data_IF_744521246137
#
_entry.id   IF_744521246137
#
_cell.length_a   1.000
_cell.length_b   1.000
_cell.length_c   1.000
_cell.angle_alpha   90.00
_cell.angle_beta   90.00
_cell.angle_gamma   90.00
#
_symmetry.space_group_name_H-M   'P 1'
#
loop_
_entity.id
_entity.type
_entity.pdbx_description
1 polymer ?
#
# COMPACT_ATOMS: atom_id res chain seq x y z
N UNK A 1 -33.42 21.36 15.86
CA UNK A 1 -32.69 22.33 15.22
C UNK A 1 -31.58 21.34 14.26
N UNK A 2 -31.55 20.64 13.53
CA UNK A 2 -29.92 20.15 12.97
C UNK A 2 -30.23 19.50 11.69
N UNK A 3 -31.30 18.93 11.03
CA UNK A 3 -31.31 18.99 9.71
C UNK A 3 -31.19 19.94 8.61
N UNK A 4 -31.62 21.12 8.71
CA UNK A 4 -31.56 22.60 7.77
C UNK A 4 -30.74 23.44 7.84
N UNK A 5 -30.04 23.62 8.87
CA UNK A 5 -28.55 24.17 8.94
C UNK A 5 -27.29 23.24 8.11
N UNK A 6 -27.71 22.14 8.32
CA UNK A 6 -26.42 21.11 7.56
C UNK A 6 -26.56 20.85 5.79
N UNK A 7 -27.78 21.18 5.22
CA UNK A 7 -28.13 21.11 3.66
C UNK A 7 -27.77 23.01 2.99
N UNK A 8 -27.59 23.86 4.12
CA UNK A 8 -27.28 25.31 4.10
C UNK A 8 -25.74 25.48 3.72
N UNK A 9 -25.07 25.34 4.32
CA UNK A 9 -23.60 24.93 4.08
C UNK A 9 -22.84 24.07 2.82
N UNK A 10 -23.67 23.14 3.01
CA UNK A 10 -23.06 22.05 1.69
C UNK A 10 -23.21 22.88 0.48
N UNK A 11 -24.17 24.03 0.31
CA UNK A 11 -23.77 24.53 -1.24
C UNK A 11 -23.28 25.56 -1.10
N UNK A 12 -22.12 25.86 -0.53
CA UNK A 12 -20.94 27.37 -0.34
C UNK A 12 -20.12 26.91 -0.12
N UNK A 13 -19.40 25.64 0.52
CA UNK A 13 -17.96 25.38 0.36
C UNK A 13 -17.68 24.30 -0.65
N UNK A 14 -16.57 24.52 -1.63
CA UNK A 14 -15.87 23.46 -2.10
C UNK A 14 -16.02 21.89 -1.32
N UNK A 15 -15.84 21.10 -1.94
CA UNK A 15 -15.63 19.58 -1.39
C UNK A 15 -14.82 19.33 -0.75
N UNK A 16 -13.42 19.85 -0.89
CA UNK A 16 -11.90 19.97 -0.80
C UNK A 16 -11.66 20.49 0.78
N UNK A 17 -12.71 21.98 1.00
CA UNK A 17 -12.34 22.40 2.08
C UNK A 17 -13.26 21.49 3.51
N UNK A 18 -14.79 20.83 2.52
CA UNK A 18 -15.11 19.89 3.59
C UNK A 18 -14.38 18.69 3.91
N UNK A 19 -13.55 18.12 3.11
CA UNK A 19 -12.76 16.80 3.74
C UNK A 19 -11.42 17.52 4.16
N UNK A 20 -11.00 18.26 4.30
CA UNK A 20 -10.05 19.22 4.72
C UNK A 20 -10.61 19.10 6.23
N UNK A 21 -11.80 20.49 6.26
CA UNK A 21 -12.31 20.20 7.47
C UNK A 21 -12.80 18.94 8.34
N UNK A 22 -13.24 17.86 7.65
CA UNK A 22 -13.36 17.19 8.49
C UNK A 22 -12.11 15.81 8.92
N UNK A 23 -11.01 16.36 8.20
CA UNK A 23 -10.11 15.89 8.39
C UNK A 23 -9.05 16.08 10.26
N UNK A 24 -9.29 17.51 9.85
CA UNK A 24 -8.89 18.63 11.00
C UNK A 24 -9.57 17.98 12.34
N UNK A 25 -10.92 17.80 12.54
CA UNK A 25 -12.01 17.29 13.25
C UNK A 25 -11.53 15.90 13.24
N UNK A 26 -11.26 15.07 12.73
CA UNK A 26 -10.82 13.36 13.45
C UNK A 26 -9.68 13.48 13.79
N UNK A 27 -8.74 14.62 13.31
CA UNK A 27 -7.04 14.80 14.34
C UNK A 27 -7.56 15.08 15.74
N UNK A 28 -8.30 16.63 15.65
CA UNK A 28 -8.84 16.83 17.39
C UNK A 28 -9.32 15.40 18.28
N UNK A 29 -10.41 15.00 17.58
CA UNK A 29 -10.79 13.86 18.51
C UNK A 29 -10.18 12.86 18.62
N UNK A 30 -9.27 12.11 17.79
CA UNK A 30 -8.69 11.00 18.11
C UNK A 30 -6.72 11.48 18.65
N UNK A 31 -6.54 13.18 19.01
CA UNK A 31 -5.58 13.71 19.29
C UNK A 31 -5.08 12.40 20.46
N UNK A 32 -3.64 12.61 20.61
CA UNK A 32 -2.98 11.56 21.67
C UNK A 32 -1.55 11.53 21.83
N UNK A 33 -0.75 10.80 22.33
CA UNK A 33 0.91 10.48 22.40
C UNK A 33 1.31 9.22 21.72
N UNK A 34 0.14 8.78 22.57
CA UNK A 34 0.50 7.13 22.21
C UNK A 34 0.76 6.16 21.03
N UNK A 35 0.26 6.59 20.20
CA UNK A 35 0.45 6.28 18.59
C UNK A 35 0.96 7.56 18.02
N UNK A 36 1.53 7.05 16.79
CA UNK A 36 1.46 8.18 15.40
C UNK A 36 1.66 7.38 14.42
N UNK A 37 0.85 8.07 12.90
CA UNK A 37 0.40 7.26 11.74
C UNK A 37 1.03 7.95 11.06
N UNK A 38 2.55 7.44 10.36
CA UNK A 38 3.38 8.16 9.78
C UNK A 38 3.22 8.57 8.36
N UNK A 39 1.87 7.89 8.17
CA UNK A 39 1.13 8.00 6.22
C UNK A 39 0.86 9.35 6.34
N UNK A 40 -0.32 9.66 7.19
CA UNK A 40 -0.43 10.82 7.57
C UNK A 40 0.14 12.07 8.36
N UNK A 41 1.14 11.83 9.28
CA UNK A 41 1.71 12.70 10.38
C UNK A 41 0.50 12.89 11.67
N UNK A 42 -0.32 12.00 11.85
CA UNK A 42 -0.98 12.25 13.27
C UNK A 42 -0.56 11.36 14.05
N UNK A 43 -0.35 12.26 15.54
CA UNK A 43 -0.14 11.65 16.67
C UNK A 43 -2.14 11.48 17.64
N UNK A 44 -2.06 10.12 18.46
CA UNK A 44 -3.21 9.74 18.31
C UNK A 44 -3.18 8.81 19.62
N UNK A 45 -4.50 8.47 20.24
CA UNK A 45 -4.65 8.22 21.37
C UNK A 45 -4.44 6.71 21.50
N UNK A 46 -4.91 6.14 19.95
CA UNK A 46 -5.44 4.67 20.00
C UNK A 46 -5.49 4.91 18.35
N UNK A 47 -5.20 3.54 17.67
CA UNK A 47 -5.94 3.33 16.03
C UNK A 47 -7.49 2.73 16.25
N UNK A 48 -8.23 2.64 15.41
CA UNK A 48 -9.03 1.89 15.10
C UNK A 48 -9.41 0.32 15.20
N UNK A 49 -9.97 -0.29 15.52
CA UNK A 49 -10.10 -1.66 15.05
C UNK A 49 -10.48 -2.06 13.69
N UNK A 50 -10.03 -3.14 13.49
CA UNK A 50 -10.51 -4.03 12.18
C UNK A 50 -11.65 -4.40 12.16
N UNK A 51 -12.92 -4.17 11.12
CA UNK A 51 -13.76 -5.03 11.04
C UNK A 51 -14.07 -6.43 11.72
N UNK A 52 -12.78 -6.94 11.11
CA UNK A 52 -12.56 -8.64 11.88
C UNK A 52 -12.64 -8.54 13.03
N UNK A 53 -12.68 -7.43 14.51
CA UNK A 53 -12.39 -7.17 15.70
C UNK A 53 -10.28 -6.97 15.63
N UNK A 54 -9.46 -7.40 15.27
CA UNK A 54 -8.39 -6.81 15.41
C UNK A 54 -8.00 -5.24 15.68
N UNK A 55 -7.52 -5.40 16.98
CA UNK A 55 -7.54 -4.01 17.67
C UNK A 55 -6.32 -3.24 17.05
N UNK A 56 -6.41 -1.94 16.82
CA UNK A 56 -5.07 -0.99 16.97
C UNK A 56 -5.05 -1.09 15.38
N UNK A 57 -5.76 -0.83 14.20
CA UNK A 57 -5.57 -1.08 12.67
C UNK A 57 -6.09 -0.47 12.00
N UNK A 58 -6.78 0.44 12.31
CA UNK A 58 -6.93 1.42 10.89
C UNK A 58 -6.34 2.94 11.66
N UNK A 59 -5.89 3.38 10.91
CA UNK A 59 -5.79 4.86 11.20
C UNK A 59 -7.30 6.17 11.19
N UNK A 60 -7.66 6.53 12.92
CA UNK A 60 -8.99 7.27 12.09
C UNK A 60 -9.12 8.57 11.44
N UNK A 61 -7.69 9.03 11.15
CA UNK A 61 -7.43 10.49 10.52
C UNK A 61 -7.38 9.84 8.78
N UNK A 62 -6.59 9.07 8.40
CA UNK A 62 -6.41 8.88 6.94
C UNK A 62 -6.74 7.19 6.58
N UNK A 63 -7.39 6.56 7.13
CA UNK A 63 -7.32 5.17 7.12
C UNK A 63 -6.55 3.96 6.82
N UNK A 64 -5.27 4.77 7.18
CA UNK A 64 -3.87 3.32 6.81
C UNK A 64 -4.15 2.37 8.01
N UNK A 65 -3.51 1.17 6.91
CA UNK A 65 -3.25 -0.44 7.62
C UNK A 65 -1.84 -0.01 8.10
N UNK A 66 -1.69 -1.37 9.02
CA UNK A 66 -0.19 -1.61 9.25
C UNK A 66 0.48 -1.42 8.36
N UNK A 67 0.00 -2.63 6.99
CA UNK A 67 0.96 -2.42 6.08
C UNK A 67 1.51 -1.29 5.43
N UNK A 68 0.73 -0.76 5.26
CA UNK A 68 0.87 1.43 4.77
C UNK A 68 1.84 1.67 5.81
N UNK A 69 1.80 1.27 6.79
CA UNK A 69 2.55 2.10 7.84
C UNK A 69 4.08 2.01 7.66
N UNK A 70 4.48 0.45 7.86
CA UNK A 70 5.33 0.02 7.45
C UNK A 70 5.94 0.25 6.02
N UNK A 71 5.39 0.42 4.89
CA UNK A 71 6.01 0.68 3.67
C UNK A 71 6.19 2.37 3.92
N UNK A 72 5.35 2.99 4.76
CA UNK A 72 5.78 4.62 4.71
C UNK A 72 7.15 4.57 5.68
N UNK A 73 6.82 3.34 7.14
CA UNK A 73 8.50 3.48 7.51
C UNK A 73 9.20 2.88 6.79
N UNK A 74 9.65 2.22 5.77
CA UNK A 74 10.43 1.97 5.20
C UNK A 74 11.23 3.03 3.84
N UNK A 75 10.13 3.53 3.18
CA UNK A 75 10.30 5.06 2.45
C UNK A 75 11.07 6.04 2.86
N UNK A 76 10.81 6.46 4.22
CA UNK A 76 10.88 7.18 4.96
C UNK A 76 13.10 7.25 5.22
N UNK A 77 13.07 6.59 5.39
CA UNK A 77 14.36 5.74 6.04
C UNK A 77 15.12 5.62 4.21
N UNK A 78 14.28 5.73 3.22
CA UNK A 78 15.06 5.27 2.29
C UNK A 78 14.80 6.37 1.16
N UNK A 79 14.99 7.58 1.29
CA UNK A 79 15.30 8.91 0.61
C UNK A 79 16.09 8.55 -0.47
N UNK A 80 16.83 8.10 -0.55
CA UNK A 80 17.57 7.45 -2.05
C UNK A 80 16.95 6.69 -3.02
N UNK A 81 15.52 6.16 -2.86
CA UNK A 81 14.85 5.92 -3.75
C UNK A 81 14.22 7.06 -4.49
N UNK A 82 13.78 7.95 -4.68
CA UNK A 82 12.97 8.74 -4.73
C UNK A 82 14.28 10.05 -5.64
N UNK A 83 14.68 9.29 -7.05
CA UNK A 83 15.80 10.17 -7.84
C UNK A 83 14.55 10.99 -8.62
N UNK A 84 15.94 12.17 -8.74
CA UNK A 84 14.85 12.90 -9.58
C UNK A 84 15.06 13.12 -10.97
N UNK A 85 13.96 13.27 -11.54
CA UNK A 85 13.90 12.67 -12.71
C UNK A 85 12.90 11.27 -13.32
N UNK A 86 13.22 10.97 -12.54
CA UNK A 86 12.22 9.46 -12.08
C UNK A 86 11.04 9.40 -12.00
N UNK A 87 10.23 8.26 -12.23
CA UNK A 87 8.86 8.03 -11.73
C UNK A 87 8.63 6.61 -10.59
N UNK A 88 7.93 6.91 -10.36
CA UNK A 88 7.57 5.90 -9.11
C UNK A 88 5.75 5.62 -9.18
N UNK A 89 5.78 4.23 -9.52
CA UNK A 89 3.72 3.83 -9.89
C UNK A 89 3.56 3.77 -8.73
N UNK A 90 2.23 3.95 -8.80
CA UNK A 90 1.42 3.58 -6.75
C UNK A 90 0.42 3.01 -7.05
N UNK A 91 0.52 1.47 -7.04
CA UNK A 91 -0.55 0.71 -8.01
C UNK A 91 -2.03 0.62 -6.91
N UNK A 92 -3.47 0.60 -7.60
CA UNK A 92 -4.20 0.76 -6.40
C UNK A 92 -3.97 1.64 -5.31
N UNK A 93 -3.97 3.06 -5.72
CA UNK A 93 -3.29 3.79 -4.73
C UNK A 93 -4.19 4.03 -3.12
N UNK A 94 -4.06 3.36 -1.96
CA UNK A 94 -4.68 4.35 -0.83
C UNK A 94 -4.60 5.34 -0.59
N UNK A 95 -5.62 6.20 0.16
CA UNK A 95 -6.41 7.51 0.55
C UNK A 95 -5.54 7.76 1.15
N UNK A 96 -4.69 7.40 1.99
CA UNK A 96 -4.14 7.36 3.59
C UNK A 96 -2.33 7.82 3.27
N UNK A 97 -1.89 7.36 1.85
CA UNK A 97 -0.66 7.53 1.67
C UNK A 97 -0.17 8.22 -0.16
N UNK A 98 -1.69 8.04 -0.79
CA UNK A 98 -1.03 9.11 -1.83
C UNK A 98 -0.95 10.47 -1.61
N UNK A 99 -1.61 11.48 -0.93
CA UNK A 99 -0.79 12.85 -0.84
C UNK A 99 0.51 12.50 -0.41
N UNK A 100 1.04 11.73 0.72
CA UNK A 100 2.34 12.22 1.27
C UNK A 100 3.38 11.19 0.29
N UNK A 101 2.87 10.37 -0.25
CA UNK A 101 3.98 9.87 -1.76
C UNK A 101 4.16 10.66 -3.00
N UNK A 102 2.74 11.41 -3.09
CA UNK A 102 2.77 12.48 -4.57
C UNK A 102 3.84 13.55 -4.16
N UNK A 103 3.93 14.27 -2.48
CA UNK A 103 4.73 14.95 -1.98
C UNK A 103 6.58 14.60 -1.57
N UNK A 104 6.45 13.51 -1.70
CA UNK A 104 8.01 12.75 -1.68
C UNK A 104 8.11 12.60 -2.63
N UNK A 105 7.26 12.43 -4.03
CA UNK A 105 8.14 12.23 -4.99
C UNK A 105 8.31 14.26 -5.57
N UNK A 106 7.67 14.55 -5.18
CA UNK A 106 6.85 16.29 -5.81
C UNK A 106 8.43 17.06 -5.70
N UNK A 107 9.01 16.61 -3.94
CA UNK A 107 10.41 17.37 -3.63
C UNK A 107 11.56 17.22 -4.01
N UNK A 108 11.69 16.03 -5.14
CA UNK A 108 12.95 15.54 -5.75
C UNK A 108 12.41 15.64 -7.14
N UNK A 109 11.63 16.12 -7.67
CA UNK A 109 10.84 16.24 -9.00
C UNK A 109 11.08 14.80 -9.59
N UNK A 110 10.55 13.82 -9.01
CA UNK A 110 9.98 12.36 -9.85
C UNK A 110 8.80 12.41 -10.07
N UNK A 111 8.43 12.09 -11.04
CA UNK A 111 6.87 11.83 -11.59
C UNK A 111 6.06 10.43 -10.36
N UNK A 112 5.27 11.14 -10.06
CA UNK A 112 3.94 10.05 -9.39
C UNK A 112 2.84 9.85 -9.90
N UNK A 113 3.33 8.32 -10.65
CA UNK A 113 1.76 7.67 -11.42
C UNK A 113 0.81 6.78 -10.62
N UNK A 114 0.02 7.62 -9.81
CA UNK A 114 -0.74 6.70 -9.38
C UNK A 114 -2.38 5.71 -9.89
N UNK A 115 -2.35 4.62 -9.84
CA UNK A 115 -3.25 4.27 -11.48
C UNK A 115 -3.31 2.19 -10.42
N UNK A 116 -4.68 2.19 -11.03
CA UNK A 116 -4.83 0.90 -11.11
C UNK A 116 -6.47 0.44 -11.95
N UNK A 117 -6.54 -0.81 -11.71
CA UNK A 117 -8.27 -1.27 -12.74
C UNK A 117 -9.36 -0.17 -12.62
N UNK A 118 -9.59 -0.03 -11.48
CA UNK A 118 -10.63 1.59 -11.49
C UNK A 118 -9.90 2.67 -10.05
N UNK A 119 -10.55 3.60 -10.42
CA UNK A 119 -10.31 4.92 -8.86
C UNK A 119 -10.88 5.80 -10.05
N UNK A 120 -10.92 7.25 -9.24
CA UNK A 120 -11.39 8.46 -9.70
C UNK A 120 -9.74 9.12 -9.45
N UNK A 121 -9.63 9.94 -10.58
CA UNK A 121 -8.20 10.63 -10.81
C UNK A 121 -7.24 9.66 -10.56
N UNK A 122 -6.72 8.18 -11.31
CA UNK A 122 -5.60 7.88 -11.46
C UNK A 122 -5.65 7.33 -12.74
N UNK A 123 -4.45 6.91 -12.97
CA UNK A 123 -4.73 5.86 -14.60
C UNK A 123 -4.65 5.23 -14.40
N UNK A 124 -5.42 4.67 -15.38
CA UNK A 124 -6.12 2.87 -16.01
C UNK A 124 -4.42 2.33 -16.33
N UNK A 125 -4.59 1.58 -14.77
CA UNK A 125 -2.47 0.41 -14.92
C UNK A 125 -3.67 -0.85 -14.40
N UNK A 126 -3.31 -1.75 -15.65
CA UNK A 126 -3.39 -3.16 -15.84
C UNK A 126 -1.94 -3.74 -15.54
N UNK A 127 -1.83 -4.66 -14.04
CA UNK A 127 -0.43 -5.23 -13.92
C UNK A 127 -0.53 -6.10 -15.09
N UNK A 128 -1.05 -6.41 -15.98
CA UNK A 128 -0.86 -7.85 -16.96
C UNK A 128 -0.47 -7.05 -18.04
N UNK A 129 -0.41 -5.57 -18.15
CA UNK A 129 -0.23 -4.95 -19.28
C UNK A 129 -0.03 -3.51 -19.14
N UNK A 130 0.72 -3.07 -18.27
CA UNK A 130 1.60 -1.82 -17.88
C UNK A 130 1.95 -0.83 -19.11
N UNK A 131 1.62 0.01 -19.57
CA UNK A 131 1.41 1.28 -20.73
C UNK A 131 3.07 1.63 -20.59
N UNK A 132 3.77 1.14 -19.85
CA UNK A 132 5.48 1.75 -19.78
C UNK A 132 6.69 0.91 -20.41
N UNK A 133 7.31 1.82 -21.25
CA UNK A 133 8.70 1.00 -21.42
C UNK A 133 9.11 -0.04 -20.62
N UNK A 134 9.98 -0.85 -21.27
CA UNK A 134 10.63 -1.89 -20.18
C UNK A 134 11.85 -0.78 -19.89
N UNK A 135 11.83 -1.15 -18.50
CA UNK A 135 13.63 -0.45 -17.67
C UNK A 135 13.13 0.80 -17.22
N UNK A 136 11.85 0.79 -17.05
CA UNK A 136 11.17 2.98 -16.95
C UNK A 136 10.76 3.58 -15.99
N UNK A 137 10.69 2.30 -15.15
CA UNK A 137 10.37 2.87 -13.70
C UNK A 137 11.14 2.54 -12.51
N UNK A 138 11.50 3.60 -11.54
CA UNK A 138 12.45 3.21 -10.86
C UNK A 138 11.72 2.94 -9.43
N UNK A 139 10.71 3.54 -9.07
CA UNK A 139 10.18 3.20 -7.61
C UNK A 139 8.64 2.49 -8.22
N UNK A 140 8.06 1.15 -7.33
CA UNK A 140 7.24 0.86 -7.17
C UNK A 140 6.48 0.45 -6.07
N UNK A 141 5.02 0.37 -5.98
CA UNK A 141 4.37 0.43 -4.35
C UNK A 141 3.15 -0.69 -5.16
N UNK A 142 3.14 -1.58 -4.68
CA UNK A 142 1.93 -2.26 -4.80
C UNK A 142 1.70 -2.98 -3.82
N UNK A 143 0.35 -2.99 -3.01
CA UNK A 143 -0.29 -3.63 -1.83
C UNK A 143 -1.52 -4.13 -2.04
N UNK A 144 -1.20 -5.76 -1.79
CA UNK A 144 -2.70 -6.30 -1.64
C UNK A 144 -3.46 -6.56 -3.05
N UNK A 145 -2.42 -6.30 -4.27
CA UNK A 145 -3.33 -6.51 -5.48
C UNK A 145 -2.69 -7.60 -6.30
N UNK A 146 -1.22 -7.94 -6.10
CA UNK A 146 -1.30 -9.74 -6.72
C UNK A 146 -1.57 -11.15 -5.91
N UNK A 147 -2.15 -11.02 -4.88
CA UNK A 147 -2.92 -11.92 -4.32
C UNK A 147 -5.04 -11.86 -5.17
N UNK A 148 -5.04 -10.89 -5.72
CA UNK A 148 -6.15 -10.54 -6.68
C UNK A 148 -5.89 -11.08 -8.28
N UNK A 149 -4.75 -11.51 -8.45
CA UNK A 149 -4.33 -11.36 -10.22
C UNK A 149 -4.75 -12.67 -10.19
N UNK A 150 -5.85 -13.14 -11.00
CA UNK A 150 -5.60 -14.45 -11.78
C UNK A 150 -4.67 -15.13 -11.94
N UNK A 151 -3.31 -14.52 -12.97
CA UNK A 151 -1.92 -15.04 -13.38
C UNK A 151 -1.79 -13.81 -12.29
N UNK A 152 -0.67 -14.22 -11.18
CA UNK A 152 -0.53 -13.46 -10.54
C UNK A 152 1.68 -13.33 -11.11
N UNK A 153 2.00 -14.50 -11.70
CA UNK A 153 3.09 -14.58 -12.02
C UNK A 153 3.48 -13.99 -13.33
N UNK A 154 2.21 -13.73 -14.11
CA UNK A 154 2.55 -12.96 -15.59
C UNK A 154 2.60 -11.53 -14.69
N UNK A 155 1.58 -11.29 -13.70
CA UNK A 155 1.59 -9.47 -13.22
C UNK A 155 3.32 -9.53 -13.13
N UNK A 156 3.71 -10.44 -11.79
CA UNK A 156 5.12 -10.60 -11.35
C UNK A 156 6.07 -10.03 -12.67
N UNK A 157 5.87 -10.94 -13.79
CA UNK A 157 6.88 -10.44 -14.57
C UNK A 157 6.77 -9.72 -15.85
N UNK A 158 5.55 -8.54 -15.91
CA UNK A 158 5.16 -7.40 -15.97
C UNK A 158 5.96 -6.49 -15.04
N UNK A 159 5.53 -6.41 -14.00
CA UNK A 159 6.08 -5.39 -12.84
C UNK A 159 7.86 -5.94 -13.31
N UNK A 160 8.64 -6.76 -13.16
CA UNK A 160 9.92 -6.92 -13.48
C UNK A 160 10.20 -6.48 -14.91
N UNK A 161 9.39 -6.57 -16.19
CA UNK A 161 9.82 -5.76 -17.23
C UNK A 161 9.59 -4.20 -17.40
N UNK A 162 8.83 -3.29 -16.67
CA UNK A 162 8.65 -2.12 -16.38
C UNK A 162 9.83 -1.65 -15.37
N UNK A 163 10.87 -2.22 -13.90
CA UNK A 163 11.44 -2.09 -13.34
C UNK A 163 12.61 -1.44 -13.98
N UNK A 164 13.25 -0.26 -13.92
CA UNK A 164 14.31 -0.29 -14.38
C UNK A 164 15.23 -1.05 -13.36
N UNK A 165 17.00 -0.82 -13.76
CA UNK A 165 17.79 -1.98 -13.32
C UNK A 165 18.38 -1.51 -11.82
N UNK A 166 18.30 -0.14 -11.81
CA UNK A 166 18.35 0.07 -10.02
C UNK A 166 16.51 0.22 -9.77
N UNK A 167 16.26 -0.12 -9.80
CA UNK A 167 14.55 0.06 -9.96
C UNK A 167 14.04 -0.83 -8.36
N UNK A 168 13.34 -0.48 -7.43
CA UNK A 168 12.88 -0.88 -6.60
C UNK A 168 11.21 -1.14 -6.83
N UNK A 169 10.84 -2.65 -6.64
CA UNK A 169 9.56 -2.12 -5.95
C UNK A 169 8.94 -2.91 -4.81
N UNK A 170 8.52 -2.36 -4.16
CA UNK A 170 7.52 -2.41 -2.83
C UNK A 170 6.88 -3.55 -3.33
N UNK A 171 6.56 -4.72 -2.92
CA UNK A 171 5.33 -5.56 -3.16
C UNK A 171 4.87 -6.03 -1.59
N UNK A 172 3.51 -6.16 -1.37
CA UNK A 172 3.02 -6.56 -0.20
C UNK A 172 1.64 -7.11 -0.77
N UNK A 173 1.77 -8.80 0.07
CA UNK A 173 0.18 -9.03 -0.10
C UNK A 173 -0.27 -8.98 1.78
N UNK A 174 -1.60 -9.90 1.83
CA UNK A 174 -2.01 -9.67 3.22
C UNK A 174 -0.93 -10.75 3.86
N UNK A 175 -1.31 -11.30 5.27
CA UNK A 175 -0.72 -11.94 6.16
C UNK A 175 -0.80 -13.29 5.66
N UNK A 176 0.28 -14.14 5.75
CA UNK A 176 0.61 -14.87 5.06
C UNK A 176 0.02 -16.73 5.40
N UNK A 177 -0.69 -17.09 4.63
CA UNK A 177 -0.90 -18.65 5.48
C UNK A 177 0.30 -19.40 5.94
N UNK A 178 -0.57 -19.96 7.58
CA UNK A 178 0.57 -20.61 8.04
C UNK A 178 0.75 -22.18 7.88
N UNK A 179 -0.11 -22.23 6.81
CA UNK A 179 0.06 -24.05 6.36
C UNK A 179 1.02 -24.34 5.71
N UNK A 180 1.59 -25.49 4.92
CA UNK A 180 2.40 -25.86 4.15
C UNK A 180 2.50 -25.25 3.05
N UNK A 181 1.46 -24.88 2.38
CA UNK A 181 1.40 -24.98 0.76
C UNK A 181 0.18 -23.27 0.90
N UNK A 182 0.48 -22.40 -0.09
CA UNK A 182 -0.34 -21.61 -0.73
C UNK A 182 -1.58 -22.03 -0.82
N UNK A 183 -2.85 -21.29 -0.25
CA UNK A 183 -3.70 -21.43 -0.80
C UNK A 183 -4.14 -20.92 -1.90
N UNK A 184 -4.79 -21.54 -3.39
CA UNK A 184 -5.35 -21.34 -4.66
C UNK A 184 -6.62 -21.52 -4.95
N UNK A 185 -7.48 -20.36 -5.58
CA UNK A 185 -8.75 -20.79 -5.95
C UNK A 185 -8.85 -20.10 -7.38
N UNK A 186 -10.07 -21.09 -8.18
CA UNK A 186 -9.77 -20.63 -9.70
C UNK A 186 -11.34 -20.27 -9.81
N UNK A 187 -12.28 -20.99 -9.29
CA UNK A 187 -13.49 -20.01 -9.35
C UNK A 187 -14.09 -19.39 -8.15
N UNK A 188 -15.32 -18.65 -8.55
CA UNK A 188 -16.01 -17.44 -7.76
C UNK A 188 -16.17 -18.23 -6.41
N UNK A 189 -16.76 -19.56 -6.51
CA UNK A 189 -17.20 -19.97 -5.24
C UNK A 189 -16.16 -20.61 -4.36
N UNK A 190 -15.18 -21.02 -4.96
CA UNK A 190 -14.04 -21.20 -4.03
C UNK A 190 -13.28 -19.99 -3.37
N UNK A 191 -13.53 -18.97 -4.02
CA UNK A 191 -12.69 -17.71 -3.21
C UNK A 191 -13.80 -17.44 -2.40
N UNK A 192 -15.04 -17.17 -2.61
CA UNK A 192 -16.10 -17.04 -1.45
C UNK A 192 -15.90 -17.57 -0.13
N UNK A 193 -15.68 -19.30 -0.47
CA UNK A 193 -15.61 -19.87 0.29
C UNK A 193 -14.40 -20.29 1.52
N UNK A 194 -13.19 -19.83 0.61
CA UNK A 194 -12.07 -19.80 1.12
C UNK A 194 -11.57 -18.56 2.08
N UNK A 195 -12.14 -17.36 1.47
CA UNK A 195 -11.57 -16.19 1.66
C UNK A 195 -12.67 -14.84 2.25
N UNK A 196 -13.99 -15.61 1.82
CA UNK A 196 -15.23 -14.55 2.38
C UNK A 196 -15.07 -13.47 1.24
N UNK A 197 -14.42 -13.51 -0.03
CA UNK A 197 -14.43 -12.69 -1.02
C UNK A 197 -14.20 -13.19 -1.94
N UNK A 198 -14.71 -12.18 -3.15
CA UNK A 198 -14.79 -12.98 -4.73
C UNK A 198 -13.32 -12.53 -5.51
N UNK A 199 -13.06 -11.13 -4.88
CA UNK A 199 -11.54 -10.96 -5.76
C UNK A 199 -10.68 -11.18 -5.48
N UNK A 200 -10.34 -12.03 -3.84
CA UNK A 200 -8.93 -12.80 -3.66
C UNK A 200 -8.67 -14.17 -4.18
N UNK A 201 -7.94 -14.46 -5.11
CA UNK A 201 -7.09 -15.47 -6.19
C UNK A 201 -6.98 -16.54 -5.12
N UNK A 202 -5.90 -15.57 -3.92
CA UNK A 202 -5.17 -16.62 -3.12
C UNK A 202 -4.54 -16.17 -1.90
N UNK A 203 -4.06 -16.86 -0.42
CA UNK A 203 -3.52 -16.75 0.43
C UNK A 203 -2.32 -17.49 -0.10
N UNK A 204 -0.97 -16.76 0.29
CA UNK A 204 0.20 -17.61 0.11
C UNK A 204 0.85 -17.55 1.41
N UNK A 205 1.76 -18.51 1.33
CA UNK A 205 3.01 -19.06 2.06
C UNK A 205 3.87 -17.59 1.89
N UNK A 206 4.35 -17.68 3.04
CA UNK A 206 6.13 -16.20 2.82
C UNK A 206 6.38 -17.14 1.61
N UNK A 207 6.85 -18.57 1.97
CA UNK A 207 8.14 -19.17 1.00
C UNK A 207 7.68 -19.43 -0.56
N UNK A 208 6.29 -19.30 -0.91
CA UNK A 208 5.86 -19.82 -1.92
C UNK A 208 5.79 -18.45 -2.88
N UNK A 209 5.21 -17.24 -1.84
CA UNK A 209 5.39 -15.56 -2.48
C UNK A 209 6.86 -15.36 -2.59
N UNK A 210 7.73 -15.38 -2.12
CA UNK A 210 9.04 -15.64 -2.50
C UNK A 210 10.03 -15.57 -3.20
N UNK A 211 9.45 -17.16 -3.90
CA UNK A 211 9.77 -18.44 -4.97
C UNK A 211 9.53 -17.89 -6.03
N UNK A 212 8.14 -17.17 -6.19
CA UNK A 212 7.48 -16.33 -6.99
C UNK A 212 8.11 -15.47 -7.59
N UNK A 213 7.87 -14.57 -6.55
CA UNK A 213 9.29 -13.53 -6.57
C UNK A 213 10.29 -13.46 -7.48
N UNK A 214 11.33 -14.50 -6.99
CA UNK A 214 12.32 -15.12 -7.99
C UNK A 214 12.64 -15.40 -9.12
N UNK A 215 11.47 -16.04 -8.85
CA UNK A 215 11.60 -16.76 -10.08
C UNK A 215 10.75 -16.26 -11.93
N UNK A 216 10.36 -14.75 -11.23
CA UNK A 216 10.06 -13.92 -12.18
C UNK A 216 11.03 -12.95 -12.50
N UNK A 217 11.97 -13.00 -11.76
CA UNK A 217 13.76 -11.92 -12.22
C UNK A 217 13.97 -11.35 -11.09
N UNK A 218 13.66 -11.19 -9.86
CA UNK A 218 13.91 -10.72 -8.85
C UNK A 218 14.76 -11.44 -7.69
N UNK A 219 15.57 -10.16 -7.33
CA UNK A 219 16.19 -10.20 -5.97
C UNK A 219 15.25 -9.73 -4.99
N UNK A 220 15.06 -10.75 -4.16
CA UNK A 220 14.06 -10.21 -2.70
C UNK A 220 14.58 -10.35 -1.23
N UNK A 221 14.63 -9.19 -1.31
CA UNK A 221 14.59 -8.68 0.49
C UNK A 221 13.18 -8.49 1.54
N UNK A 222 13.83 -9.24 2.49
CA UNK A 222 12.25 -9.25 3.21
C UNK A 222 12.43 -8.17 4.47
N UNK A 223 11.73 -7.22 4.77
CA UNK A 223 11.87 -6.24 5.62
C UNK A 223 10.27 -6.57 6.56
N UNK A 224 10.83 -6.78 7.92
CA UNK A 224 9.98 -7.60 8.98
C UNK A 224 9.83 -6.53 9.77
N UNK A 225 8.98 -6.32 10.32
CA UNK A 225 8.15 -5.54 11.48
C UNK A 225 8.76 -5.65 12.88
N UNK A 226 9.06 -7.12 12.84
CA UNK A 226 9.51 -7.43 14.42
C UNK A 226 11.24 -7.09 14.23
N UNK A 227 11.92 -7.06 13.00
CA UNK A 227 13.03 -6.61 12.97
C UNK A 227 13.37 -4.45 13.22
N UNK A 228 12.70 -4.23 13.41
CA UNK A 228 12.59 -2.73 13.83
C UNK A 228 12.57 -2.65 15.46
N UNK A 229 13.01 -1.32 15.88
CA UNK A 229 13.05 -0.89 17.44
C UNK A 229 11.68 -1.10 18.11
N UNK A 230 11.48 -1.69 19.14
CA UNK A 230 9.93 -2.11 19.85
C UNK A 230 9.31 -0.93 20.05
N UNK A 231 9.99 -0.05 19.89
CA UNK A 231 8.81 1.46 20.38
C UNK A 231 8.40 1.81 19.51
N UNK A 232 8.76 2.02 18.00
CA UNK A 232 8.23 2.15 16.74
C UNK A 232 7.34 0.86 16.26
N UNK A 233 7.81 -0.29 16.21
CA UNK A 233 6.90 -1.01 16.19
C UNK A 233 5.43 -1.18 17.34
N UNK A 234 5.61 -0.98 18.70
CA UNK A 234 4.18 -0.21 18.96
C UNK A 234 3.91 0.93 18.81
N UNK A 235 4.46 2.21 18.55
CA UNK A 235 3.81 3.02 18.60
C UNK A 235 3.08 3.46 17.06
N UNK A 236 3.38 2.64 16.11
CA UNK A 236 3.38 2.65 14.47
C UNK A 236 2.02 1.35 14.50
N UNK A 237 1.98 0.62 15.27
CA UNK A 237 1.21 -0.56 15.50
C UNK A 237 1.69 -1.35 14.36
N UNK A 238 2.45 -1.54 13.86
CA UNK A 238 3.05 -2.50 12.50
C UNK A 238 2.77 -3.96 12.71
N UNK A 239 2.37 -3.91 13.66
CA UNK A 239 2.25 -5.41 14.12
C UNK A 239 3.55 -6.54 13.31
N UNK A 240 2.75 -7.91 12.75
CA UNK A 240 4.19 -8.54 11.96
C UNK A 240 3.94 -8.51 10.70
N UNK A 241 3.87 -7.20 10.91
CA UNK A 241 3.93 -7.00 9.03
C UNK A 241 5.18 -6.96 8.21
N UNK A 242 5.23 -7.36 6.96
CA UNK A 242 6.07 -8.30 6.08
C UNK A 242 6.09 -7.13 4.67
N UNK A 243 7.39 -6.47 4.43
CA UNK A 243 6.93 -6.06 3.08
C UNK A 243 8.54 -6.64 2.16
N UNK A 244 8.00 -6.59 1.18
CA UNK A 244 9.19 -7.98 0.01
C UNK A 244 9.67 -6.72 -0.59
N UNK A 245 10.61 -6.26 -0.43
CA UNK A 245 11.67 -5.15 -1.23
C UNK A 245 12.64 -6.18 -2.94
N UNK A 246 12.05 -5.37 -3.90
CA UNK A 246 12.01 -6.64 -5.24
C UNK A 246 12.61 -5.77 -6.28
N UNK A 247 14.29 -5.99 -6.51
CA UNK A 247 14.95 -5.72 -7.42
C UNK A 247 15.29 -5.79 -8.31
N UNK A 248 15.55 -5.78 -9.76
CA UNK A 248 15.80 -6.44 -10.62
C UNK A 248 16.96 -7.27 -10.76
N UNK A 249 16.65 -8.91 -10.75
CA UNK A 249 17.82 -9.78 -10.63
C UNK A 249 18.60 -9.52 -12.04
N UNK A 250 19.93 -9.61 -12.58
CA UNK A 250 20.81 -8.82 -13.69
C UNK A 250 21.32 -8.31 -13.39
N UNK A 251 22.90 -8.02 -14.33
CA UNK A 251 24.23 -6.90 -14.07
C UNK A 251 23.65 -5.59 -14.28
N UNK A 252 24.50 -5.39 -13.09
CA UNK A 252 24.61 -3.93 -12.99
C UNK A 252 25.10 -3.00 -13.82
#
# INVERSE_FOLDING_TARGET
>A
MSGWLRSRVRQWLPDAWMAAMRKQLRRARHWGLRHWCNACGSRLRAFLPHPSGEQDFLCPVCGSKPPHRLAMYFLQERAELFVGGGQMLHIAPEPGLRPRLATMCEQVGMAYRPGGLTGEGAEHLDLLDLPFADASVDLMYCCHVLNCMPDDRAAMREVRRVMSRQGTALLQVPAFHVGAETIETTTREQRIAAFNDDGIHRCYTDADYQQRLRASGFLVTVYRAEALPPGDVARLSLKREVLHVCQPDGPR
#
